data_IF_708176150716
#
_entry.id   IF_708176150716
#
_cell.length_a   1.000
_cell.length_b   1.000
_cell.length_c   1.000
_cell.angle_alpha   90.00
_cell.angle_beta   90.00
_cell.angle_gamma   90.00
#
_symmetry.space_group_name_H-M   'P 1'
#
loop_
_entity.id
_entity.type
_entity.pdbx_description
1 polymer ?
#
# COMPACT_ATOMS: atom_id res chain seq x y z
N UNK A 1 -13.17 -3.80 24.89
CA UNK A 1 -11.96 -2.69 24.42
C UNK A 1 -12.62 -2.22 23.07
N UNK A 2 -12.49 -0.70 22.89
CA UNK A 2 -12.90 -0.23 21.71
C UNK A 2 -11.68 -0.94 21.02
N UNK A 3 -11.71 -1.22 20.12
CA UNK A 3 -10.28 -1.61 19.14
C UNK A 3 -10.50 -0.44 18.25
N UNK A 4 -9.14 0.36 18.64
CA UNK A 4 -9.16 1.62 17.41
C UNK A 4 -8.85 1.39 15.89
N UNK A 5 -10.06 2.34 14.70
CA UNK A 5 -9.97 1.86 13.58
C UNK A 5 -8.03 1.50 13.08
N UNK A 6 -7.92 0.52 12.17
CA UNK A 6 -6.72 0.36 11.70
C UNK A 6 -6.46 1.25 10.51
N UNK A 7 -5.45 2.12 10.55
CA UNK A 7 -4.81 3.18 9.56
C UNK A 7 -3.66 3.05 8.94
N UNK A 8 -3.59 2.49 7.75
CA UNK A 8 -2.12 2.51 6.83
C UNK A 8 -2.08 3.41 5.43
N UNK A 9 -0.44 3.48 4.94
CA UNK A 9 -0.41 3.64 4.06
C UNK A 9 -0.16 2.29 3.04
N UNK A 10 -0.77 2.15 2.05
CA UNK A 10 -0.75 0.86 1.23
C UNK A 10 -0.02 1.49 0.11
N UNK A 11 1.29 0.05 -0.19
CA UNK A 11 1.67 0.43 -1.96
C UNK A 11 0.68 -0.14 -3.20
N UNK A 12 1.20 0.12 -3.98
CA UNK A 12 0.69 -0.71 -5.50
C UNK A 12 0.97 -2.09 -5.36
N UNK A 13 1.87 -2.68 -5.46
CA UNK A 13 2.45 -4.01 -4.85
C UNK A 13 1.49 -4.22 -3.81
N UNK A 14 1.32 -4.14 -2.78
CA UNK A 14 0.16 -4.97 -2.31
C UNK A 14 -1.38 -5.01 -2.53
N UNK A 15 -2.00 -3.70 -3.46
CA UNK A 15 -3.27 -3.74 -4.39
C UNK A 15 -3.32 -5.09 -5.14
N UNK A 16 -2.34 -5.69 -5.80
CA UNK A 16 -2.30 -6.18 -6.91
C UNK A 16 -2.85 -7.57 -6.63
N UNK A 17 -2.38 -7.71 -5.22
CA UNK A 17 -2.71 -9.17 -4.83
C UNK A 17 -4.25 -9.53 -4.41
N UNK A 18 -4.86 -8.21 -4.35
CA UNK A 18 -6.65 -8.71 -4.89
C UNK A 18 -6.89 -9.45 -5.26
N UNK A 19 -6.76 -9.21 -6.67
CA UNK A 19 -7.16 -9.29 -8.07
C UNK A 19 -6.28 -10.89 -8.73
N UNK A 20 -4.58 -10.83 -8.35
CA UNK A 20 -3.70 -11.72 -8.71
C UNK A 20 -3.81 -12.43 -7.41
N UNK A 21 -3.56 -14.36 -7.73
CA UNK A 21 -3.34 -15.12 -6.82
C UNK A 21 -1.52 -15.42 -6.59
N UNK A 22 -1.28 -14.87 -5.58
CA UNK A 22 0.30 -14.95 -5.49
C UNK A 22 0.52 -14.83 -4.07
N UNK A 23 1.75 -15.13 -3.53
CA UNK A 23 2.25 -15.31 -2.51
C UNK A 23 1.62 -14.28 -1.54
N UNK A 24 0.94 -14.54 -0.42
CA UNK A 24 0.46 -13.61 0.76
C UNK A 24 -0.71 -12.76 -0.06
N UNK A 25 -1.64 -13.49 -0.68
CA UNK A 25 -2.86 -12.65 -0.86
C UNK A 25 -4.08 -12.96 -0.42
N UNK A 26 -3.80 -14.12 0.02
CA UNK A 26 -5.26 -14.46 1.73
C UNK A 26 -4.38 -13.06 2.76
N UNK A 27 -3.33 -12.94 2.95
CA UNK A 27 -3.54 -12.15 3.73
C UNK A 27 -3.48 -10.38 3.64
N UNK A 28 -2.92 -10.12 1.96
CA UNK A 28 -3.59 -8.73 1.85
C UNK A 28 -5.55 -8.74 1.54
N UNK A 29 -6.27 -10.07 1.32
CA UNK A 29 -7.72 -10.62 1.17
C UNK A 29 -7.88 -9.74 3.23
N UNK A 30 -7.59 -10.32 3.62
CA UNK A 30 -7.98 -10.08 4.72
C UNK A 30 -7.60 -8.48 5.62
N UNK A 31 -7.00 -7.78 4.69
CA UNK A 31 -6.80 -6.52 5.28
C UNK A 31 -7.80 -5.79 4.56
N UNK A 32 -7.68 -6.05 3.30
CA UNK A 32 -9.08 -4.78 2.55
C UNK A 32 -10.25 -5.58 3.13
N UNK A 33 -10.43 -6.61 4.04
CA UNK A 33 -11.88 -6.67 3.99
C UNK A 33 -11.93 -6.16 5.46
N UNK A 34 -10.92 -5.33 5.92
CA UNK A 34 -11.09 -4.52 7.01
C UNK A 34 -11.94 -3.28 6.80
N UNK A 35 -11.73 -3.02 5.05
CA UNK A 35 -13.28 -1.85 5.14
C UNK A 35 -14.35 -1.76 4.99
N UNK A 36 -14.61 -3.38 5.43
CA UNK A 36 -16.30 -3.40 5.81
C UNK A 36 -16.67 -3.77 6.95
N UNK A 37 -15.52 -3.43 7.70
CA UNK A 37 -15.88 -3.97 9.51
C UNK A 37 -16.50 -3.14 9.93
N UNK A 38 -17.12 -3.30 11.00
CA UNK A 38 -18.01 -2.69 11.88
C UNK A 38 -16.79 -1.49 12.02
N UNK A 39 -15.88 -1.24 12.24
CA UNK A 39 -14.88 -0.56 12.98
C UNK A 39 -13.62 -0.24 11.63
N UNK A 40 -14.25 0.08 10.22
CA UNK A 40 -13.92 0.33 9.11
C UNK A 40 -11.98 0.62 9.22
N UNK A 41 -11.43 0.20 8.55
CA UNK A 41 -9.92 0.12 8.41
C UNK A 41 -9.95 1.64 7.54
N UNK A 42 -8.66 2.17 7.51
CA UNK A 42 -8.65 3.34 6.79
C UNK A 42 -7.69 3.05 6.03
N UNK A 43 -7.58 2.91 4.23
CA UNK A 43 -6.70 2.92 3.79
C UNK A 43 -6.09 4.04 3.01
N UNK A 44 -4.66 4.68 2.95
CA UNK A 44 -4.13 5.74 2.37
C UNK A 44 -3.32 5.28 1.29
N UNK A 45 -3.35 6.05 0.39
CA UNK A 45 -2.40 6.32 -1.18
C UNK A 45 -2.15 7.57 -1.87
N UNK A 46 -1.23 7.54 -2.56
CA UNK A 46 -1.27 8.82 -3.37
C UNK A 46 -1.86 8.53 -4.84
N UNK A 47 -2.30 9.33 -5.47
CA UNK A 47 -3.05 9.05 -6.50
C UNK A 47 -2.49 8.55 -7.37
N UNK A 48 -0.62 8.48 -7.56
CA UNK A 48 -0.14 7.72 -8.62
C UNK A 48 -0.03 6.16 -8.22
N UNK A 49 -1.02 5.51 -7.31
CA UNK A 49 -0.95 4.67 -6.62
C UNK A 49 -2.13 4.10 -7.90
N UNK A 50 -3.04 4.29 -8.70
CA UNK A 50 -3.77 3.72 -9.98
C UNK A 50 -2.96 3.80 -11.19
N UNK A 51 -2.08 4.46 -11.49
CA UNK A 51 -0.99 4.43 -12.45
C UNK A 51 0.20 3.02 -12.15
N UNK A 52 0.53 3.16 -11.42
CA UNK A 52 1.32 2.16 -10.95
C UNK A 52 0.32 0.58 -10.81
N UNK A 53 -0.55 0.44 -10.60
CA UNK A 53 -1.41 -0.72 -10.57
C UNK A 53 -1.96 -0.87 -11.81
N UNK A 54 -1.99 0.14 -12.64
CA UNK A 54 -2.53 0.11 -14.32
C UNK A 54 -1.24 -0.65 -15.06
N UNK A 55 0.11 -0.38 -14.78
CA UNK A 55 1.44 -0.84 -15.03
C UNK A 55 1.43 -2.64 -14.53
N UNK A 56 1.11 -2.89 -13.01
CA UNK A 56 1.32 -3.72 -12.98
C UNK A 56 0.34 -4.90 -13.74
N UNK A 57 -0.75 -4.38 -14.14
CA UNK A 57 -1.99 -5.78 -14.74
C UNK A 57 -1.90 -5.58 -16.14
N UNK A 58 -0.68 -3.90 -16.43
CA UNK A 58 -0.31 -4.04 -18.07
C UNK A 58 0.61 -5.27 -18.57
N UNK A 59 1.13 -5.61 -17.44
CA UNK A 59 2.16 -6.41 -17.63
C UNK A 59 1.82 -7.76 -17.06
N UNK A 60 1.18 -8.06 -16.35
CA UNK A 60 0.55 -9.37 -16.40
C UNK A 60 -0.32 -9.95 -17.73
N UNK A 61 -0.52 -9.10 -18.17
CA UNK A 61 -1.66 -9.22 -19.36
C UNK A 61 -0.49 -9.76 -20.27
N UNK A 62 0.46 -8.60 -20.68
CA UNK A 62 1.77 -9.13 -21.63
C UNK A 62 2.46 -10.10 -21.44
N UNK A 63 3.12 -10.77 -20.40
CA UNK A 63 3.34 -11.48 -20.04
C UNK A 63 3.45 -12.82 -19.14
N UNK A 64 2.13 -12.82 -18.73
CA UNK A 64 1.14 -13.90 -18.21
C UNK A 64 0.04 -14.40 -18.45
N UNK A 65 -0.59 -13.61 -19.96
CA UNK A 65 -1.67 -14.04 -20.91
C UNK A 65 -3.24 -13.61 -19.77
N UNK A 66 -2.98 -12.80 -18.75
CA UNK A 66 -4.20 -12.57 -18.50
C UNK A 66 -5.03 -11.85 -19.16
N UNK A 67 -6.08 -11.54 -19.30
CA UNK A 67 -7.02 -11.33 -20.20
C UNK A 67 -7.03 -10.13 -20.03
N UNK A 68 -7.10 -8.76 -21.18
CA UNK A 68 -7.49 -7.75 -21.08
C UNK A 68 -8.77 -7.39 -20.17
N UNK A 69 -9.97 -8.09 -20.31
CA UNK A 69 -11.38 -8.16 -20.07
C UNK A 69 -11.27 -7.79 -18.65
N UNK A 70 -10.42 -9.05 -18.15
CA UNK A 70 -10.18 -9.53 -16.34
C UNK A 70 -9.33 -8.15 -15.61
N UNK A 71 -8.09 -7.52 -16.57
CA UNK A 71 -7.55 -6.59 -16.10
C UNK A 71 -8.65 -5.35 -15.61
N UNK A 72 -9.14 -5.18 -16.88
CA UNK A 72 -10.37 -4.22 -17.10
C UNK A 72 -11.27 -3.90 -15.61
N UNK A 73 -11.95 -5.59 -15.29
CA UNK A 73 -12.66 -5.53 -14.33
C UNK A 73 -12.03 -5.82 -12.78
N UNK A 74 -10.85 -6.07 -12.77
CA UNK A 74 -9.92 -5.65 -11.50
C UNK A 74 -10.10 -3.99 -11.37
N UNK A 75 -9.54 -3.27 -12.37
CA UNK A 75 -9.34 -1.66 -12.42
C UNK A 75 -11.06 -1.18 -11.68
N UNK A 76 -11.98 -2.19 -12.33
CA UNK A 76 -13.76 -1.30 -11.91
C UNK A 76 -13.67 -1.73 -10.55
N UNK A 77 -12.96 -2.59 -10.49
CA UNK A 77 -13.64 -3.30 -8.52
C UNK A 77 -12.81 -2.27 -7.69
N UNK A 78 -11.25 -2.40 -7.84
CA UNK A 78 -10.43 -1.19 -7.15
C UNK A 78 -11.03 0.37 -6.88
N UNK A 79 -11.61 0.70 -8.07
CA UNK A 79 -12.47 1.93 -8.25
C UNK A 79 -13.67 1.92 -6.70
N UNK A 80 -14.00 0.67 -6.57
CA UNK A 80 -15.10 0.90 -5.97
C UNK A 80 -15.04 0.43 -4.26
N UNK A 81 -13.57 0.92 -4.27
CA UNK A 81 -13.20 0.33 -2.89
C UNK A 81 -12.97 1.58 -2.16
N UNK A 82 -12.98 2.24 -1.19
CA UNK A 82 -13.55 2.96 0.15
C UNK A 82 -11.98 3.70 0.46
N UNK A 83 -11.20 3.91 -0.71
CA UNK A 83 -9.67 4.01 -0.30
C UNK A 83 -9.34 5.94 -0.04
N UNK A 84 -8.76 6.15 0.56
CA UNK A 84 -8.36 7.62 1.02
C UNK A 84 -7.11 8.03 0.12
N UNK A 85 -7.42 8.57 -0.83
CA UNK A 85 -6.51 8.98 -2.39
C UNK A 85 -5.87 10.43 -2.13
N UNK A 86 -4.90 10.66 -1.61
CA UNK A 86 -4.11 11.75 -2.01
C UNK A 86 -3.41 12.56 -2.76
N UNK A 87 -3.77 13.25 -3.41
CA UNK A 87 -2.95 14.00 -4.74
C UNK A 87 -1.40 13.87 -4.54
N UNK A 88 -0.71 12.94 -5.49
CA UNK A 88 0.63 12.94 -5.76
C UNK A 88 1.36 14.65 -5.77
N UNK A 89 0.98 14.99 -6.15
CA UNK A 89 0.79 16.84 -6.83
C UNK A 89 1.52 17.64 -5.02
N UNK A 90 1.22 17.52 -4.30
CA UNK A 90 1.13 17.45 -2.86
C UNK A 90 1.94 16.97 -1.90
N UNK A 91 2.80 16.35 -2.52
CA UNK A 91 3.85 15.33 -1.91
C UNK A 91 4.70 15.30 -2.56
N UNK A 92 5.46 16.02 -3.96
CA UNK A 92 6.25 16.01 -4.87
C UNK A 92 7.31 16.91 -4.44
N UNK A 93 7.61 17.66 -3.64
CA UNK A 93 8.61 18.59 -3.21
C UNK A 93 9.77 17.72 -2.10
N UNK A 94 8.67 17.25 -1.29
CA UNK A 94 9.28 16.24 -0.04
C UNK A 94 9.86 14.89 -0.19
N UNK A 95 9.35 14.62 -1.31
CA UNK A 95 9.68 13.09 -2.79
C UNK A 95 10.50 13.38 -2.93
N UNK A 96 10.82 14.54 -3.93
CA UNK A 96 12.48 14.91 -4.40
C UNK A 96 13.55 15.13 -3.68
N UNK A 97 12.95 15.33 -2.34
CA UNK A 97 14.19 15.72 -1.59
C UNK A 97 14.74 14.35 -0.87
N UNK A 98 13.56 13.66 -0.50
CA UNK A 98 13.65 12.12 -0.05
C UNK A 98 14.11 11.45 -0.76
N UNK A 99 14.02 11.11 -1.88
CA UNK A 99 14.37 10.37 -3.15
C UNK A 99 15.88 10.40 -3.21
N UNK A 100 16.42 11.85 -3.61
CA UNK A 100 18.14 12.42 -3.89
C UNK A 100 18.75 11.84 -2.67
N UNK A 101 18.18 12.22 -0.98
CA UNK A 101 19.41 11.81 -0.08
C UNK A 101 18.69 10.70 0.36
N UNK A 102 18.14 9.67 -0.14
CA UNK A 102 17.67 8.18 -0.05
C UNK A 102 18.17 6.85 -0.91
N UNK A 103 18.37 7.80 -2.46
CA UNK A 103 19.19 7.12 -3.33
C UNK A 103 17.63 6.05 -4.11
N UNK A 104 16.17 6.32 -3.67
CA UNK A 104 15.20 5.44 -3.72
C UNK A 104 14.82 6.12 -5.35
N UNK A 105 13.17 5.54 -5.80
CA UNK A 105 12.75 6.34 -6.71
C UNK A 105 11.57 7.39 -6.20
N UNK A 106 11.41 8.28 -6.93
CA UNK A 106 10.67 9.21 -6.68
C UNK A 106 9.08 8.99 -6.43
N UNK A 107 8.73 7.45 -6.80
CA UNK A 107 7.53 6.86 -6.42
C UNK A 107 7.28 6.19 -4.98
N UNK A 108 8.39 5.53 -5.06
CA UNK A 108 8.77 4.55 -3.04
C UNK A 108 8.62 5.84 -2.24
N UNK A 109 9.43 7.46 -2.95
CA UNK A 109 9.59 8.19 -1.37
C UNK A 109 7.79 8.64 -1.75
N UNK A 110 7.33 8.84 -2.60
CA UNK A 110 6.03 9.33 -2.59
C UNK A 110 5.20 8.98 -1.57
N UNK A 111 5.10 7.62 -1.73
CA UNK A 111 4.30 6.51 -0.47
C UNK A 111 5.22 6.27 0.80
N UNK A 112 6.45 6.88 0.96
CA UNK A 112 7.28 7.03 2.26
C UNK A 112 7.00 8.14 2.97
N UNK A 113 6.67 9.74 2.38
CA UNK A 113 6.41 10.55 2.87
C UNK A 113 4.78 10.89 3.05
N UNK A 114 4.03 9.83 2.56
CA UNK A 114 2.10 10.13 2.65
C UNK A 114 2.62 9.16 4.05
N UNK A 115 3.31 8.60 4.51
CA UNK A 115 3.55 7.83 5.80
C UNK A 115 3.70 8.08 6.66
N UNK A 116 4.97 9.18 6.49
CA UNK A 116 5.70 10.26 7.56
C UNK A 116 4.64 11.49 7.83
N UNK A 117 3.85 11.79 7.03
CA UNK A 117 3.34 13.15 7.25
C UNK A 117 2.03 12.78 7.90
N UNK A 118 1.37 11.25 7.83
CA UNK A 118 0.07 10.95 8.54
C UNK A 118 0.45 10.39 9.73
N UNK A 119 2.31 9.88 10.13
CA UNK A 119 2.39 9.20 11.21
C UNK A 119 1.58 7.88 11.05
N UNK A 120 1.70 7.33 9.89
CA UNK A 120 1.31 5.71 9.22
C UNK A 120 2.01 4.86 9.31
N UNK A 121 1.76 3.75 9.43
CA UNK A 121 2.97 2.56 8.58
C UNK A 121 2.62 2.30 7.49
N UNK A 122 3.53 2.13 6.37
CA UNK A 122 3.41 2.20 4.91
C UNK A 122 3.74 0.45 4.96
N UNK A 123 2.55 -0.18 4.56
CA UNK A 123 2.94 -1.64 3.53
C UNK A 123 2.94 -2.03 2.19
N UNK A 124 3.85 -2.72 2.16
CA UNK A 124 4.37 -3.03 1.21
C UNK A 124 4.53 -4.30 0.73
N UNK A 125 4.44 -4.88 -0.18
CA UNK A 125 4.76 -6.64 -0.80
C UNK A 125 6.14 -6.25 -1.73
N UNK A 126 7.04 -5.28 -1.78
CA UNK A 126 8.24 -5.60 -2.29
C UNK A 126 9.41 -5.11 -1.31
N UNK A 127 9.88 -6.82 -1.46
CA UNK A 127 10.88 -6.73 -0.27
C UNK A 127 12.17 -5.85 -0.45
N UNK A 128 12.51 -5.93 -1.60
CA UNK A 128 13.69 -4.59 -2.05
C UNK A 128 13.65 -2.59 -1.78
N UNK A 129 12.35 -2.50 -2.00
CA UNK A 129 11.93 -1.61 -1.43
C UNK A 129 11.74 -1.36 -0.34
N UNK A 130 11.06 -2.11 0.52
CA UNK A 130 10.51 -2.31 2.04
C UNK A 130 12.02 -2.24 2.91
N UNK A 131 13.03 -3.07 2.88
CA UNK A 131 14.55 -3.03 3.17
C UNK A 131 15.27 -1.63 3.46
N UNK A 132 15.51 -0.83 2.16
CA UNK A 132 15.67 0.56 2.44
C UNK A 132 14.55 1.13 3.12
N UNK A 133 13.38 1.60 2.73
CA UNK A 133 13.01 2.51 3.90
C UNK A 133 12.62 2.24 5.32
N UNK A 134 12.71 0.84 5.54
CA UNK A 134 12.92 0.50 6.96
C UNK A 134 14.30 0.86 7.80
N UNK A 135 15.29 0.68 6.76
CA UNK A 135 16.42 1.39 7.60
C UNK A 135 16.25 2.63 7.68
N UNK A 136 15.70 3.56 6.98
CA UNK A 136 15.53 4.75 7.59
C UNK A 136 14.64 5.29 8.47
N UNK A 137 13.37 4.89 7.96
CA UNK A 137 12.18 5.22 8.64
C UNK A 137 11.16 4.68 9.69
N UNK A 138 11.84 3.52 10.17
CA UNK A 138 10.70 2.49 10.78
C UNK A 138 9.46 2.66 10.44
N UNK A 139 8.93 2.91 9.70
CA UNK A 139 7.85 3.05 9.53
C UNK A 139 7.07 2.19 8.22
N UNK A 140 8.07 1.42 7.61
CA UNK A 140 7.28 0.46 6.99
C UNK A 140 7.11 -1.16 7.48
N UNK A 141 5.64 -1.73 7.46
CA UNK A 141 5.70 -3.19 7.34
C UNK A 141 5.43 -3.83 6.46
N UNK A 142 6.70 -5.25 6.39
CA UNK A 142 6.31 -6.04 4.94
C UNK A 142 5.29 -6.99 5.32
N UNK A 143 4.50 -7.58 4.06
CA UNK A 143 3.24 -8.60 4.74
C UNK A 143 3.91 -9.74 5.30
N UNK A 144 5.52 -10.51 4.87
CA UNK A 144 5.49 -11.39 5.09
C UNK A 144 6.01 -11.63 6.98
N UNK A 145 6.46 -10.35 8.08
CA UNK A 145 7.16 -10.93 8.70
C UNK A 145 6.13 -11.19 10.03
N UNK A 146 4.99 -10.88 9.46
CA UNK A 146 3.93 -11.05 11.01
C UNK A 146 3.01 -11.28 10.37
N UNK A 147 2.05 -12.08 11.34
CA UNK A 147 0.49 -12.86 11.45
C UNK A 147 -0.17 -11.02 11.38
N UNK A 148 -0.50 -9.89 10.18
CA UNK A 148 -0.20 -8.39 10.61
C UNK A 148 -1.87 -8.30 10.63
N UNK A 149 -2.50 -9.01 11.38
CA UNK A 149 -3.86 -8.97 11.94
C UNK A 149 -4.17 -9.08 13.32
N UNK A 150 -3.28 -9.29 14.10
CA UNK A 150 -3.30 -9.41 15.32
C UNK A 150 -3.39 -7.65 15.67
N UNK A 151 -4.75 -7.66 16.27
CA UNK A 151 -4.45 -5.65 17.02
C UNK A 151 -3.34 -5.32 17.91
N UNK A 152 -2.58 -6.00 18.07
CA UNK A 152 -1.34 -6.11 19.71
C UNK A 152 -0.68 -5.48 18.43
N UNK A 153 -0.38 -5.24 17.21
CA UNK A 153 0.71 -4.54 16.43
C UNK A 153 0.63 -3.30 15.88
N UNK A 154 -0.78 -2.78 16.08
CA UNK A 154 -1.17 -1.74 16.31
C UNK A 154 -1.26 -0.70 17.26
N UNK A 155 -0.68 -0.88 17.53
CA UNK A 155 -0.28 -0.55 19.55
C UNK A 155 0.72 0.96 18.73
N UNK A 156 -0.11 2.23 18.60
CA UNK A 156 0.60 3.23 18.61
C UNK A 156 1.54 3.52 19.81
N UNK A 157 2.66 3.41 19.31
CA UNK A 157 3.92 4.53 20.19
C UNK A 157 3.38 4.95 20.72
N UNK A 158 3.30 4.94 22.13
CA UNK A 158 2.96 6.04 22.83
C UNK A 158 3.22 7.10 23.06
N UNK A 159 2.89 8.32 23.07
CA UNK A 159 3.70 9.63 23.44
C UNK A 159 3.14 9.34 24.93
#
# INVERSE_FOLDING_TARGET
>A
MTDAPLWLVVDASVGIKLFVSEDYSDKVHNLFEQLAADIPAILYMPDLFYLEYTNILLKYTRRFGWSLEDSRADLVDLGRLSLRVVPTADLMEDSLLLAAVQNITGYDACYAVLATRLDLSLVSADESHWQRLLAHFGLALWIFEHSMLSPSIFKRRGL
#
